data_IF_162504131556
#
_entry.id   IF_162504131556
#
_cell.length_a   1.000
_cell.length_b   1.000
_cell.length_c   1.000
_cell.angle_alpha   90.00
_cell.angle_beta   90.00
_cell.angle_gamma   90.00
#
_symmetry.space_group_name_H-M   'P 1'
#
loop_
_entity.id
_entity.type
_entity.pdbx_description
1 polymer ?
#
# COMPACT_ATOMS: atom_id res chain seq x y z
N UNK A 1 -10.71 -30.39 6.99
CA UNK A 1 -12.10 -29.95 6.53
C UNK A 1 -12.83 -29.08 7.80
N UNK A 2 -12.27 -28.49 9.09
CA UNK A 2 -12.43 -27.62 9.58
C UNK A 2 -11.14 -26.13 9.75
N UNK A 3 -9.62 -26.86 9.41
CA UNK A 3 -9.23 -25.87 9.52
C UNK A 3 -9.44 -25.48 7.75
N UNK A 4 -9.91 -25.99 6.55
CA UNK A 4 -10.15 -24.94 5.33
C UNK A 4 -11.19 -24.55 4.99
N UNK A 5 -11.77 -24.67 6.34
CA UNK A 5 -13.03 -23.88 6.61
C UNK A 5 -12.92 -22.62 7.41
N UNK A 6 -11.72 -22.85 8.71
CA UNK A 6 -11.26 -21.96 9.08
C UNK A 6 -10.32 -20.65 8.70
N UNK A 7 -9.81 -21.29 7.44
CA UNK A 7 -8.71 -20.27 6.69
C UNK A 7 -9.55 -19.91 5.26
N UNK A 8 -11.02 -20.22 5.07
CA UNK A 8 -11.47 -19.68 4.15
C UNK A 8 -12.39 -19.00 4.68
N UNK A 9 -12.84 -18.96 6.10
CA UNK A 9 -12.87 -17.48 7.03
C UNK A 9 -12.22 -16.34 7.23
N UNK A 10 -10.94 -16.83 7.27
CA UNK A 10 -10.00 -15.47 7.20
C UNK A 10 -9.71 -15.04 6.38
N UNK A 11 -9.89 -15.68 4.74
CA UNK A 11 -9.54 -15.02 3.74
C UNK A 11 -10.71 -14.33 3.36
N UNK A 12 -11.76 -14.31 3.77
CA UNK A 12 -13.23 -13.50 3.51
C UNK A 12 -12.90 -12.43 4.12
N UNK A 13 -12.78 -12.78 5.95
CA UNK A 13 -12.33 -11.54 6.28
C UNK A 13 -11.46 -10.69 6.32
N UNK A 14 -10.19 -11.13 5.23
CA UNK A 14 -9.31 -10.44 5.30
C UNK A 14 -10.05 -8.87 3.50
N UNK A 15 -10.72 -9.20 2.78
CA UNK A 15 -11.71 -8.79 2.20
C UNK A 15 -12.47 -7.36 2.39
N UNK A 16 -12.89 -7.54 4.20
CA UNK A 16 -13.78 -6.62 4.60
C UNK A 16 -12.82 -5.22 5.51
N UNK A 17 -11.55 -5.41 4.84
CA UNK A 17 -10.93 -3.91 5.27
C UNK A 17 -11.23 -2.77 4.53
N UNK A 18 -12.18 -2.27 5.14
CA UNK A 18 -12.70 -0.82 4.76
C UNK A 18 -11.53 -0.20 4.20
N UNK A 19 -11.48 0.66 3.10
CA UNK A 19 -10.47 1.88 2.09
C UNK A 19 -10.46 2.73 3.54
N UNK A 20 -9.92 3.24 4.41
CA UNK A 20 -9.59 4.22 4.90
C UNK A 20 -8.69 5.03 4.26
N UNK A 21 -9.17 6.82 3.75
CA UNK A 21 -8.85 7.63 3.35
C UNK A 21 -8.18 8.57 4.15
N UNK A 22 -6.65 8.58 3.66
CA UNK A 22 -5.20 9.39 4.17
C UNK A 22 -5.22 10.74 3.44
N UNK A 23 -5.10 12.02 4.10
CA UNK A 23 -4.45 13.09 3.49
C UNK A 23 -3.55 13.21 3.90
N UNK A 24 -2.67 13.49 3.09
CA UNK A 24 -1.15 13.72 3.60
C UNK A 24 -0.75 15.45 3.44
N UNK A 25 -0.14 15.75 3.79
CA UNK A 25 0.14 17.37 3.45
C UNK A 25 1.63 17.28 3.80
N UNK A 26 2.69 18.19 2.91
CA UNK A 26 3.64 18.46 3.22
C UNK A 26 4.12 20.13 3.06
N UNK A 27 4.45 20.66 3.62
CA UNK A 27 4.74 22.15 4.11
C UNK A 27 6.66 21.99 3.76
N UNK A 28 6.79 22.70 2.16
CA UNK A 28 8.28 22.71 2.16
C UNK A 28 8.90 24.45 2.72
N UNK A 29 9.49 24.23 3.27
CA UNK A 29 10.06 25.70 4.01
C UNK A 29 11.36 26.02 3.15
N UNK A 30 11.27 27.46 3.46
CA UNK A 30 12.69 28.16 2.61
C UNK A 30 14.10 27.29 2.38
N UNK A 31 14.30 26.70 3.54
CA UNK A 31 15.64 26.03 4.45
C UNK A 31 15.88 24.65 3.51
N UNK A 32 14.67 23.93 3.19
CA UNK A 32 14.42 23.21 2.44
C UNK A 32 14.01 22.11 3.36
N UNK A 33 13.83 22.45 4.64
CA UNK A 33 12.84 21.02 6.13
C UNK A 33 11.62 21.36 4.98
N UNK A 34 10.78 20.41 5.91
CA UNK A 34 9.65 19.71 5.58
C UNK A 34 8.69 19.38 6.43
N UNK A 35 7.93 20.13 7.18
CA UNK A 35 6.71 19.82 7.88
C UNK A 35 5.62 19.06 7.11
N UNK A 36 5.61 17.86 8.00
CA UNK A 36 4.40 16.74 7.21
C UNK A 36 3.43 16.33 8.04
N UNK A 37 2.36 16.24 7.72
CA UNK A 37 1.04 16.44 8.80
C UNK A 37 0.07 15.27 7.64
N UNK A 38 -0.05 13.94 8.11
CA UNK A 38 -1.29 13.24 8.06
C UNK A 38 -2.37 12.84 8.58
N UNK A 39 -3.38 12.99 7.41
CA UNK A 39 -5.16 13.17 8.38
C UNK A 39 -5.46 12.41 8.17
N UNK A 40 -6.12 12.02 9.09
CA UNK A 40 -7.43 10.24 9.12
C UNK A 40 -8.33 11.04 9.53
N UNK A 41 -9.64 10.33 9.02
CA UNK A 41 -10.76 10.73 9.82
C UNK A 41 -11.45 9.18 10.27
N UNK A 42 -12.06 9.02 11.22
CA UNK A 42 -12.38 7.69 12.25
C UNK A 42 -12.69 8.00 13.15
N UNK A 43 -13.85 6.52 13.79
CA UNK A 43 -14.70 6.96 14.74
C UNK A 43 -14.04 6.07 16.29
N UNK A 44 -12.95 5.52 15.67
CA UNK A 44 -11.83 4.57 16.54
C UNK A 44 -10.83 5.19 16.86
N UNK A 45 -10.39 4.72 18.18
CA UNK A 45 -9.53 4.80 18.95
C UNK A 45 -7.65 4.04 18.18
N UNK A 46 -8.52 3.12 17.30
CA UNK A 46 -6.86 2.36 16.10
C UNK A 46 -6.92 3.13 14.87
N UNK A 47 -7.23 4.44 14.90
CA UNK A 47 -7.09 5.40 13.94
C UNK A 47 -5.71 5.36 12.56
N UNK A 48 -4.69 4.54 13.49
CA UNK A 48 -3.04 4.83 13.02
C UNK A 48 -2.90 2.94 12.85
N UNK A 49 -3.72 1.87 13.10
CA UNK A 49 -3.38 0.76 12.89
C UNK A 49 -3.66 0.80 11.42
N UNK A 50 -2.99 0.55 10.28
CA UNK A 50 -3.54 0.07 8.46
C UNK A 50 -2.12 -0.11 8.57
N UNK A 51 -2.36 -0.09 7.12
CA UNK A 51 -1.02 0.09 5.89
C UNK A 51 -0.26 1.23 5.76
N UNK A 52 -0.48 2.44 6.64
CA UNK A 52 0.38 4.03 6.40
C UNK A 52 0.15 4.09 8.23
N UNK A 53 0.63 3.54 8.68
CA UNK A 53 0.53 4.09 9.98
C UNK A 53 2.06 4.94 11.03
N UNK A 54 1.01 6.25 10.53
CA UNK A 54 1.37 7.11 11.30
C UNK A 54 0.91 7.79 12.20
N UNK A 55 0.86 7.77 13.61
CA UNK A 55 2.48 8.79 14.00
C UNK A 55 3.36 6.70 14.60
N UNK A 56 4.59 6.68 14.31
CA UNK A 56 5.56 5.67 14.64
C UNK A 56 6.40 5.92 15.92
N UNK A 57 5.92 6.99 16.17
CA UNK A 57 6.74 7.58 18.02
C UNK A 57 6.56 8.34 18.25
N UNK A 58 6.60 9.12 19.51
CA UNK A 58 6.89 10.31 20.16
C UNK A 58 6.79 11.63 19.77
N UNK A 59 8.04 11.18 18.36
CA UNK A 59 8.01 12.69 18.01
C UNK A 59 7.09 13.15 16.87
N UNK A 60 5.83 12.58 16.96
CA UNK A 60 4.61 12.82 16.33
C UNK A 60 4.05 13.43 17.30
N UNK A 61 3.23 14.67 16.87
CA UNK A 61 2.36 15.76 17.50
C UNK A 61 0.88 14.96 16.87
N UNK A 62 0.15 14.50 18.07
CA UNK A 62 -1.53 14.09 17.58
C UNK A 62 -2.03 15.08 18.17
N UNK A 63 -3.06 15.29 17.02
CA UNK A 63 -4.08 16.54 17.38
C UNK A 63 -5.42 15.52 16.84
N UNK A 64 -6.36 15.50 18.28
CA UNK A 64 -7.28 15.62 17.55
C UNK A 64 -8.93 16.82 17.11
N UNK A 65 -9.52 16.70 16.10
CA UNK A 65 -10.33 17.46 16.16
C UNK A 65 -12.09 16.93 15.42
N UNK A 66 -12.64 17.73 15.74
CA UNK A 66 -14.38 17.29 14.88
C UNK A 66 -13.74 17.68 13.45
N UNK A 67 -14.62 17.31 12.79
CA UNK A 67 -14.92 17.76 11.17
C UNK A 67 -15.22 18.79 11.38
N UNK A 68 -15.46 19.80 10.45
CA UNK A 68 -15.78 20.91 10.06
C UNK A 68 -17.21 20.90 9.73
N UNK A 69 -17.71 20.11 8.98
CA UNK A 69 -19.03 19.96 8.46
C UNK A 69 -19.51 18.75 9.42
N UNK A 70 -19.49 17.84 10.16
CA UNK A 70 -20.05 17.48 10.82
C UNK A 70 -19.37 16.75 12.11
N UNK A 71 -20.19 17.04 13.40
CA UNK A 71 -19.58 17.16 14.76
C UNK A 71 -19.10 15.78 15.29
N UNK A 72 -19.76 15.08 14.00
CA UNK A 72 -19.83 13.41 14.00
C UNK A 72 -18.68 12.61 13.79
N UNK A 73 -18.18 13.54 13.20
CA UNK A 73 -16.62 12.65 12.54
C UNK A 73 -15.39 13.25 13.35
N UNK A 74 -14.73 12.20 13.46
CA UNK A 74 -13.15 12.95 14.49
C UNK A 74 -12.18 12.85 13.90
N UNK A 75 -11.56 13.70 13.46
CA UNK A 75 -10.28 13.69 12.54
C UNK A 75 -8.79 13.75 13.69
N UNK A 76 -8.07 12.91 12.95
CA UNK A 76 -6.60 12.27 14.01
C UNK A 76 -5.84 13.52 13.08
N UNK A 77 -4.97 14.09 13.25
CA UNK A 77 -3.86 14.99 12.14
C UNK A 77 -2.54 14.75 12.94
N UNK A 78 -1.99 14.34 12.69
CA UNK A 78 0.00 13.53 13.00
C UNK A 78 0.59 14.23 12.70
N UNK A 79 1.56 15.25 12.87
CA UNK A 79 2.48 16.25 12.46
C UNK A 79 3.77 15.91 12.99
N UNK A 80 4.66 16.25 11.76
CA UNK A 80 6.32 15.87 12.13
C UNK A 80 7.06 16.84 11.52
N UNK A 81 8.18 17.78 11.89
CA UNK A 81 9.04 18.03 11.21
C UNK A 81 9.98 17.26 10.82
N UNK A 82 10.60 17.67 10.32
CA UNK A 82 11.69 17.12 8.88
C UNK A 82 13.30 18.04 8.64
N UNK A 83 13.83 17.87 9.31
CA UNK A 83 15.05 18.90 9.12
C UNK A 83 15.78 19.22 7.08
N UNK A 84 15.17 17.64 6.54
CA UNK A 84 15.20 17.90 5.14
C UNK A 84 14.20 16.77 4.22
N UNK A 85 14.31 16.55 3.07
CA UNK A 85 14.26 15.44 2.08
C UNK A 85 14.60 13.67 2.68
N UNK A 86 15.81 13.99 2.99
CA UNK A 86 16.55 13.10 3.26
C UNK A 86 15.91 11.93 4.54
N UNK A 87 15.68 12.71 5.47
CA UNK A 87 15.00 12.90 7.10
C UNK A 87 13.75 11.94 6.96
N UNK A 88 13.24 12.86 6.28
CA UNK A 88 11.69 12.28 6.20
C UNK A 88 11.45 10.89 5.23
N UNK A 89 12.56 10.54 3.93
CA UNK A 89 12.97 9.40 3.57
C UNK A 89 12.86 8.35 4.52
N UNK A 90 13.86 8.57 5.50
CA UNK A 90 14.66 7.81 6.29
C UNK A 90 13.49 7.24 7.16
N UNK A 91 12.63 8.34 7.97
CA UNK A 91 11.72 8.11 8.51
C UNK A 91 10.37 7.35 7.68
N UNK A 92 10.26 7.52 6.66
CA UNK A 92 9.14 6.95 5.87
C UNK A 92 9.95 5.05 5.39
N UNK A 93 11.16 5.18 5.33
CA UNK A 93 11.92 3.65 4.73
C UNK A 93 11.47 2.79 6.08
N UNK A 94 11.46 3.60 7.13
CA UNK A 94 11.67 2.72 8.34
C UNK A 94 10.16 1.52 8.54
N UNK A 95 9.66 2.26 7.78
CA UNK A 95 7.91 1.18 6.86
C UNK A 95 8.53 0.28 6.49
N UNK A 96 8.62 -1.09 6.68
CA UNK A 96 8.34 -2.34 6.15
C UNK A 96 7.41 -3.12 6.97
N UNK A 97 6.31 -2.78 6.06
CA UNK A 97 5.09 -4.15 6.55
C UNK A 97 5.71 -5.12 5.84
N UNK A 98 5.10 -6.30 6.86
CA UNK A 98 5.33 -7.44 5.75
C UNK A 98 4.59 -7.74 4.81
N UNK A 99 4.28 -6.55 4.20
CA UNK A 99 3.71 -6.60 2.42
C UNK A 99 4.48 -4.66 2.13
N UNK A 100 5.79 -5.20 1.43
CA UNK A 100 5.97 -3.79 1.41
C UNK A 100 5.74 -2.65 0.31
N UNK A 101 4.34 -3.11 0.06
CA UNK A 101 3.44 -2.41 -1.23
C UNK A 101 3.85 -0.99 -1.65
N UNK A 102 4.11 0.26 -0.90
CA UNK A 102 4.48 1.59 -0.87
C UNK A 102 6.09 1.82 -0.98
N UNK A 103 6.60 2.23 -1.65
CA UNK A 103 7.98 2.97 -2.39
C UNK A 103 7.81 4.06 -2.63
N UNK A 104 8.10 4.94 -1.04
CA UNK A 104 8.41 6.58 -0.82
C UNK A 104 9.55 7.11 -1.94
N UNK A 105 9.64 8.02 -2.56
CA UNK A 105 11.10 9.16 -2.59
C UNK A 105 10.29 10.23 -2.73
N UNK A 106 10.94 11.06 -1.69
CA UNK A 106 10.91 12.12 -1.85
C UNK A 106 12.10 13.40 -2.09
N UNK A 107 12.24 14.45 -2.83
CA UNK A 107 13.34 14.82 -3.26
C UNK A 107 12.89 16.34 -3.66
N UNK A 108 13.69 17.19 -3.21
CA UNK A 108 13.43 19.11 -3.45
C UNK A 108 14.86 19.54 -4.33
N UNK A 109 14.43 19.76 -5.06
CA UNK A 109 15.22 20.65 -6.28
C UNK A 109 14.99 21.90 -5.84
N UNK A 110 16.27 22.46 -4.91
CA UNK A 110 16.73 23.86 -5.15
C UNK A 110 17.25 24.94 -6.35
N UNK A 111 16.63 25.68 -7.09
CA UNK A 111 17.37 26.44 -8.16
C UNK A 111 17.04 27.95 -7.71
N UNK A 112 18.60 28.13 -7.25
CA UNK A 112 18.74 29.42 -6.99
C UNK A 112 18.36 30.71 -8.42
N UNK A 113 17.96 31.99 -8.43
CA UNK A 113 18.33 32.41 -9.46
C UNK A 113 18.42 34.43 -8.52
N UNK A 114 19.08 35.18 -9.14
CA UNK A 114 19.57 36.27 -8.48
C UNK A 114 18.73 37.11 -7.98
N UNK A 115 17.52 36.99 -7.62
CA UNK A 115 16.06 37.66 -7.01
C UNK A 115 15.19 36.34 -6.43
N UNK A 116 15.19 35.01 -6.71
CA UNK A 116 14.20 34.01 -6.28
C UNK A 116 14.95 32.57 -6.47
N UNK A 117 14.36 32.28 -5.23
CA UNK A 117 14.81 30.88 -5.30
C UNK A 117 13.39 29.87 -5.48
N UNK A 118 13.25 28.92 -6.65
CA UNK A 118 12.64 28.00 -6.47
C UNK A 118 12.99 27.17 -5.88
N UNK A 119 11.70 26.11 -5.50
CA UNK A 119 12.09 24.76 -4.62
C UNK A 119 10.80 24.32 -5.44
N UNK A 120 11.61 23.04 -6.25
CA UNK A 120 10.28 22.02 -6.85
C UNK A 120 10.30 20.68 -5.71
N UNK A 121 8.81 20.26 -5.24
CA UNK A 121 8.82 19.17 -4.12
C UNK A 121 8.78 18.55 -5.36
N UNK A 122 9.47 17.06 -5.06
CA UNK A 122 8.76 15.44 -5.75
C UNK A 122 8.63 14.81 -4.95
N UNK A 123 7.43 14.06 -4.79
CA UNK A 123 7.00 12.82 -4.20
C UNK A 123 6.24 11.52 -5.00
N UNK A 124 7.15 10.39 -5.01
CA UNK A 124 7.21 9.68 -5.69
C UNK A 124 6.35 8.75 -5.30
N UNK A 125 5.23 8.28 -5.61
CA UNK A 125 4.75 6.65 -5.02
C UNK A 125 5.41 5.78 -6.40
N UNK A 126 6.24 5.66 -6.51
CA UNK A 126 6.55 3.96 -6.76
C UNK A 126 5.75 2.91 -6.39
N UNK A 127 4.45 2.60 -7.37
CA UNK A 127 3.81 1.53 -6.99
C UNK A 127 4.41 0.34 -7.29
N UNK A 128 4.22 -0.79 -6.50
CA UNK A 128 4.85 -1.86 -7.10
C UNK A 128 4.02 -1.93 -8.24
N UNK A 129 4.89 -2.90 -9.25
CA UNK A 129 3.53 -3.61 -10.23
C UNK A 129 3.05 -4.51 -9.56
N UNK A 130 1.84 -4.43 -8.92
CA UNK A 130 0.88 -5.18 -8.43
C UNK A 130 0.61 -6.30 -8.87
N UNK A 131 0.15 -7.87 -9.21
CA UNK A 131 -0.24 -8.81 -10.06
C UNK A 131 0.65 -8.83 -10.77
N UNK A 132 1.97 -9.00 -11.09
CA UNK A 132 3.08 -9.60 -11.81
C UNK A 132 3.32 -10.70 -11.39
N UNK A 133 3.11 -11.32 -10.20
CA UNK A 133 3.28 -12.95 -9.80
C UNK A 133 3.27 -13.53 -11.44
N UNK A 134 2.58 -13.29 -12.30
CA UNK A 134 1.90 -13.40 -13.66
C UNK A 134 2.42 -13.17 -15.01
N UNK A 135 3.63 -12.93 -15.22
CA UNK A 135 3.72 -12.36 -16.86
C UNK A 135 2.31 -12.26 -17.72
N UNK A 136 2.12 -11.10 -17.77
CA UNK A 136 1.31 -10.49 -18.86
C UNK A 136 0.87 -11.61 -19.98
N UNK A 137 1.92 -11.78 -20.84
CA UNK A 137 2.11 -12.79 -21.88
C UNK A 137 1.98 -14.23 -21.64
N UNK A 138 2.05 -14.46 -20.05
CA UNK A 138 1.80 -15.80 -20.19
C UNK A 138 -0.09 -16.20 -19.84
N UNK A 139 -0.67 -14.76 -19.71
CA UNK A 139 -2.27 -14.92 -19.74
C UNK A 139 -2.96 -14.04 -20.99
N UNK A 140 -2.35 -13.52 -21.74
CA UNK A 140 -3.06 -12.83 -22.72
C UNK A 140 -2.20 -12.82 -23.68
N UNK A 141 -2.98 -13.13 -24.85
CA UNK A 141 -2.73 -13.18 -26.32
C UNK A 141 -1.98 -12.40 -26.75
N UNK A 142 -1.24 -12.21 -27.92
CA UNK A 142 -0.32 -11.60 -28.55
C UNK A 142 -1.34 -10.23 -28.97
N UNK A 143 -1.97 -10.47 -29.60
CA UNK A 143 -3.18 -9.07 -29.99
C UNK A 143 -4.14 -8.51 -28.95
N UNK A 144 -4.20 -9.54 -27.51
CA UNK A 144 -4.85 -8.45 -27.17
C UNK A 144 -3.72 -7.72 -26.07
N UNK A 145 -2.29 -8.26 -25.48
CA UNK A 145 -1.49 -7.57 -25.37
C UNK A 145 -1.26 -5.62 -26.94
N UNK A 146 -1.08 -6.30 -27.66
CA UNK A 146 -1.44 -5.54 -28.81
C UNK A 146 -2.92 -4.17 -28.58
N UNK A 147 -3.64 -4.67 -28.30
CA UNK A 147 -4.63 -3.85 -27.78
C UNK A 147 -4.76 -2.85 -26.72
N UNK A 148 -4.10 -3.89 -25.65
CA UNK A 148 -3.78 -3.18 -24.37
C UNK A 148 -2.93 -1.43 -24.01
N UNK A 149 -1.87 -2.17 -25.40
CA UNK A 149 -0.48 -1.15 -25.75
C UNK A 149 -1.22 -0.13 -26.32
N UNK A 150 -1.95 -0.03 -26.96
CA UNK A 150 -3.06 0.40 -27.72
C UNK A 150 -3.82 1.95 -26.70
N UNK A 151 -4.27 1.00 -25.31
CA UNK A 151 -5.31 1.91 -24.54
C UNK A 151 -6.72 1.49 -25.02
N UNK A 152 -7.02 -0.01 -25.90
CA UNK A 152 -8.52 -0.21 -25.76
C UNK A 152 -9.21 -0.06 -25.14
N UNK A 153 -10.52 0.27 -24.46
CA UNK A 153 -11.33 0.27 -23.16
C UNK A 153 -12.40 -1.00 -23.63
N UNK A 154 -12.24 -1.82 -24.59
CA UNK A 154 -12.94 -2.36 -24.51
C UNK A 154 -13.74 -3.80 -23.12
N UNK A 155 -14.96 -3.93 -23.02
CA UNK A 155 -15.65 -4.71 -22.20
C UNK A 155 -14.72 -5.70 -22.67
N UNK A 156 -14.62 -6.63 -23.66
CA UNK A 156 -14.03 -7.99 -23.66
C UNK A 156 -12.55 -7.87 -23.12
N UNK A 157 -11.82 -7.36 -23.57
CA UNK A 157 -10.45 -6.67 -22.85
C UNK A 157 -10.19 -6.53 -21.26
N UNK A 158 -11.23 -5.60 -21.12
CA UNK A 158 -11.02 -5.14 -19.43
C UNK A 158 -11.31 -6.72 -18.70
N UNK A 159 -12.80 -7.36 -19.13
CA UNK A 159 -12.70 -8.48 -18.45
C UNK A 159 -11.51 -9.84 -18.33
N UNK A 160 -10.77 -9.84 -19.36
CA UNK A 160 -9.71 -10.23 -19.22
C UNK A 160 -8.24 -9.70 -18.38
N UNK A 161 -8.30 -8.70 -18.35
CA UNK A 161 -7.50 -7.64 -17.52
C UNK A 161 -7.42 -8.30 -16.08
N UNK A 162 -8.93 -8.07 -15.84
CA UNK A 162 -9.00 -8.45 -14.37
C UNK A 162 -9.66 -10.14 -13.76
N UNK A 163 -9.54 -10.53 -14.97
CA UNK A 163 -9.32 -12.03 -14.70
C UNK A 163 -7.99 -12.33 -14.76
N UNK A 164 -6.76 -11.41 -15.47
CA UNK A 164 -5.29 -11.58 -15.23
C UNK A 164 -5.07 -11.05 -13.83
N UNK A 165 -5.34 -10.05 -13.00
CA UNK A 165 -5.19 -9.55 -11.67
C UNK A 165 -5.29 -10.53 -10.73
N UNK A 166 -6.94 -10.55 -10.93
CA UNK A 166 -6.92 -11.57 -10.20
C UNK A 166 -6.64 -13.09 -9.77
N UNK A 167 -5.70 -13.62 -10.84
CA UNK A 167 -4.91 -14.58 -11.18
C UNK A 167 -3.49 -14.70 -10.39
N UNK A 168 -3.35 -13.23 -10.76
CA UNK A 168 -1.83 -12.77 -10.15
C UNK A 168 -1.84 -12.32 -8.51
N UNK A 169 -2.63 -11.89 -8.45
CA UNK A 169 -2.85 -12.10 -6.79
C UNK A 169 -3.20 -13.13 -6.46
N UNK A 170 -4.11 -13.92 -6.77
CA UNK A 170 -3.69 -15.11 -6.10
C UNK A 170 -2.70 -15.84 -5.68
N UNK A 171 -1.79 -15.77 -7.02
CA UNK A 171 -0.64 -16.21 -6.86
C UNK A 171 0.46 -15.62 -6.02
N UNK A 172 0.77 -14.11 -5.92
CA UNK A 172 1.09 -13.29 -4.79
C UNK A 172 1.05 -13.79 -3.35
N UNK A 173 -0.25 -14.06 -3.25
CA UNK A 173 -0.79 -14.38 -1.61
C UNK A 173 -0.58 -15.79 -1.58
N UNK A 174 -0.08 -16.79 -2.22
CA UNK A 174 0.46 -17.71 -2.16
C UNK A 174 1.89 -18.02 -2.33
N UNK A 175 2.76 -17.42 -2.85
CA UNK A 175 4.31 -17.17 -2.30
C UNK A 175 4.01 -16.70 -1.08
N UNK A 176 3.75 -15.45 -0.80
CA UNK A 176 3.44 -14.91 0.54
C UNK A 176 3.29 -15.93 1.79
N UNK A 177 2.51 -16.82 1.50
CA UNK A 177 2.03 -18.11 2.46
C UNK A 177 3.01 -18.87 1.96
N UNK A 178 3.46 -19.82 1.30
CA UNK A 178 4.81 -20.24 0.77
C UNK A 178 5.95 -19.65 1.83
N UNK A 179 6.42 -18.76 1.93
CA UNK A 179 7.39 -17.64 2.21
C UNK A 179 7.38 -17.94 3.82
N UNK A 180 6.01 -17.82 4.26
CA UNK A 180 5.60 -17.34 5.89
C UNK A 180 5.86 -19.06 6.24
N UNK A 181 5.36 -19.65 5.98
CA UNK A 181 5.02 -20.77 6.36
C UNK A 181 6.91 -21.69 6.34
N UNK A 182 7.41 -21.52 5.22
CA UNK A 182 9.29 -21.84 5.53
C UNK A 182 10.06 -20.84 6.36
N UNK A 183 9.53 -19.63 6.45
CA UNK A 183 9.99 -18.57 7.75
C UNK A 183 9.80 -19.20 8.88
N UNK A 184 8.55 -19.56 9.57
CA UNK A 184 8.03 -20.21 10.67
C UNK A 184 8.16 -21.72 11.08
N UNK A 185 9.45 -22.40 11.17
CA UNK A 185 9.25 -23.63 11.53
C UNK A 185 8.47 -24.38 12.66
N UNK A 186 8.28 -23.87 13.75
CA UNK A 186 6.86 -24.21 14.28
C UNK A 186 5.55 -24.46 14.04
N UNK A 187 5.24 -23.76 12.67
CA UNK A 187 3.80 -24.45 12.47
C UNK A 187 3.59 -25.19 12.30
N UNK A 188 2.32 -26.03 12.70
CA UNK A 188 1.95 -27.81 12.09
C UNK A 188 1.71 -27.48 10.60
N UNK A 189 1.78 -26.84 9.73
CA UNK A 189 1.43 -26.46 8.27
C UNK A 189 3.36 -26.54 7.62
N UNK A 190 2.98 -27.60 7.12
CA UNK A 190 4.32 -27.82 6.00
C UNK A 190 3.99 -27.15 4.59
N UNK A 191 5.20 -26.58 4.09
CA UNK A 191 4.98 -26.30 2.25
C UNK A 191 4.44 -27.43 1.74
N UNK A 192 4.54 -28.68 2.08
CA UNK A 192 4.05 -30.10 1.04
C UNK A 192 2.60 -29.88 1.35
N UNK A 193 2.01 -29.68 2.49
CA UNK A 193 0.61 -29.20 2.54
C UNK A 193 -0.63 -28.36 2.01
N UNK A 194 0.02 -27.31 1.72
CA UNK A 194 0.10 -26.32 1.27
C UNK A 194 -0.10 -26.16 -0.12
N UNK A 195 0.70 -26.93 -0.99
CA UNK A 195 0.91 -27.67 -2.19
C UNK A 195 -0.52 -28.29 -2.41
N UNK A 196 -0.50 -29.29 -1.72
CA UNK A 196 -1.38 -30.37 -1.76
C UNK A 196 -2.92 -29.90 -1.86
N UNK A 197 -3.44 -28.75 -0.98
CA UNK A 197 -4.51 -28.38 -0.81
C UNK A 197 -4.34 -26.65 -2.08
N UNK A 198 -3.48 -26.65 -2.76
CA UNK A 198 -3.63 -25.26 -3.53
C UNK A 198 -4.68 -24.89 -4.21
N UNK A 199 -5.81 -25.58 -4.90
CA UNK A 199 -6.70 -25.13 -5.82
C UNK A 199 -7.64 -25.39 -4.82
N UNK A 200 -7.92 -26.00 -3.61
CA UNK A 200 -8.68 -25.55 -2.70
C UNK A 200 -8.09 -24.30 -1.89
N UNK A 201 -7.10 -23.78 -1.77
CA UNK A 201 -6.81 -22.62 -1.05
C UNK A 201 -7.52 -21.39 -2.17
N UNK A 202 -7.00 -21.34 -3.71
CA UNK A 202 -7.35 -20.57 -4.39
C UNK A 202 -8.82 -20.36 -4.91
N UNK A 203 -9.89 -21.59 -4.40
CA UNK A 203 -10.92 -21.61 -4.56
C UNK A 203 -11.67 -21.48 -6.26
N UNK A 204 -10.51 -22.41 -6.55
CA UNK A 204 -10.79 -22.62 -8.30
C UNK A 204 -11.94 -24.19 -8.01
#
# INVERSE_FOLDING_TARGET
MKHVIVIGLILTGLFLVSCRDYTATSVVKQDGSIERTIEVESDSSLVFAGAYPVPKDSTWQILRREAKDDSTKIIYAATKFFPSATALNQDLSQFKDSLSYLQYSIRIDRRFRWFNTYLTYHEIYAGLDLFTALPMEDFLTPDEIKRFNARDTSEALDDRLEAWHVASATEELYQVLEKTVVSTPESDITSQDLNANRDSLLMK
#
